data_IF_427831066025
#
_entry.id   IF_427831066025
#
_cell.length_a   1.000
_cell.length_b   1.000
_cell.length_c   1.000
_cell.angle_alpha   90.00
_cell.angle_beta   90.00
_cell.angle_gamma   90.00
#
_symmetry.space_group_name_H-M   'P 1'
#
loop_
_entity.id
_entity.type
_entity.pdbx_description
1 polymer ?
#
# COMPACT_ATOMS: atom_id res chain seq x y z
N UNK A 1 11.73 -10.38 22.45
CA UNK A 1 10.85 -10.72 23.46
C UNK A 1 9.97 -11.61 23.53
N UNK A 2 8.68 -12.35 24.53
CA UNK A 2 8.37 -13.17 24.83
C UNK A 2 7.29 -13.28 23.33
N UNK A 3 6.92 -14.39 23.13
CA UNK A 3 6.11 -14.87 22.02
C UNK A 3 4.64 -14.30 22.45
N UNK A 4 3.88 -14.16 23.70
CA UNK A 4 3.33 -13.85 24.34
C UNK A 4 2.84 -12.45 24.05
N UNK A 5 3.82 -11.86 23.98
CA UNK A 5 3.69 -9.92 23.39
C UNK A 5 3.02 -10.21 22.48
N UNK A 6 3.96 -10.24 20.95
CA UNK A 6 3.36 -10.50 19.72
C UNK A 6 2.30 -11.02 19.75
N UNK A 7 1.62 -12.27 20.69
CA UNK A 7 0.11 -12.81 20.63
C UNK A 7 -0.68 -11.86 20.61
N UNK A 8 -0.51 -11.44 22.19
CA UNK A 8 -1.63 -10.33 22.26
C UNK A 8 -2.01 -9.17 21.32
N UNK A 9 -0.99 -8.59 20.94
CA UNK A 9 -1.30 -7.65 19.67
C UNK A 9 -1.59 -7.96 18.48
N UNK A 10 -1.11 -9.46 18.03
CA UNK A 10 -1.90 -9.68 16.84
C UNK A 10 -3.44 -10.05 17.09
N UNK A 11 -3.65 -10.41 18.55
CA UNK A 11 -5.62 -10.85 18.95
C UNK A 11 -6.01 -9.13 18.51
N UNK A 12 -5.08 -8.00 19.58
CA UNK A 12 -5.99 -6.69 19.33
C UNK A 12 -6.13 -6.12 17.82
N UNK A 13 -5.22 -6.27 17.02
CA UNK A 13 -5.32 -6.69 15.67
C UNK A 13 -6.47 -7.27 15.09
N UNK A 14 -6.58 -8.62 15.39
CA UNK A 14 -7.49 -9.55 15.40
C UNK A 14 -9.08 -9.13 15.50
N UNK A 15 -9.34 -8.68 16.77
CA UNK A 15 -10.52 -8.05 17.44
C UNK A 15 -10.71 -6.93 16.72
N UNK A 16 -9.34 -5.77 15.98
CA UNK A 16 -10.05 -4.35 15.49
C UNK A 16 -10.25 -4.58 14.05
N UNK A 17 -10.46 -6.16 12.96
CA UNK A 17 -10.58 -6.02 11.85
C UNK A 17 -12.34 -6.28 12.58
N UNK A 18 -12.98 -5.32 11.22
CA UNK A 18 -14.28 -5.14 11.29
C UNK A 18 -14.72 -6.57 10.97
N UNK A 19 -16.43 -7.18 11.08
CA UNK A 19 -17.12 -8.74 10.66
C UNK A 19 -16.63 -8.79 8.99
N UNK A 20 -16.66 -7.67 7.84
CA UNK A 20 -16.73 -7.92 6.85
C UNK A 20 -15.00 -8.00 6.13
N UNK A 21 -14.25 -7.82 7.32
CA UNK A 21 -12.42 -7.59 6.60
C UNK A 21 -12.07 -8.92 5.93
N UNK A 22 -11.79 -8.89 5.09
CA UNK A 22 -11.72 -10.37 4.09
C UNK A 22 -10.05 -10.14 3.79
N UNK A 23 -9.30 -11.18 4.22
CA UNK A 23 -7.87 -11.63 3.95
C UNK A 23 -7.16 -12.22 2.93
N UNK A 24 -6.55 -12.55 2.17
CA UNK A 24 -6.03 -12.98 0.94
C UNK A 24 -4.47 -13.47 1.13
N UNK A 25 -4.44 -14.70 1.44
CA UNK A 25 -3.25 -16.10 1.23
C UNK A 25 -2.66 -15.21 -0.09
N UNK A 26 -1.04 -15.07 0.55
CA UNK A 26 -0.35 -14.23 -0.38
C UNK A 26 0.17 -14.97 -1.47
N UNK A 27 0.67 -16.15 -1.57
CA UNK A 27 0.76 -17.13 -2.65
C UNK A 27 -0.32 -17.56 -3.76
N UNK A 28 -1.29 -18.20 -3.01
CA UNK A 28 -2.21 -18.63 -3.53
C UNK A 28 -3.61 -18.09 -3.69
N UNK A 29 -3.46 -16.61 -3.37
CA UNK A 29 -4.49 -15.34 -3.59
C UNK A 29 -6.29 -15.86 -3.21
N UNK A 30 -6.18 -16.96 -2.15
CA UNK A 30 -7.65 -17.40 -1.93
C UNK A 30 -8.14 -16.16 -0.49
N UNK A 31 -9.01 -15.88 -0.91
CA UNK A 31 -10.01 -15.07 0.28
C UNK A 31 -10.37 -15.93 1.28
N UNK A 32 -10.33 -15.27 2.50
CA UNK A 32 -10.99 -15.98 3.51
C UNK A 32 -11.11 -15.09 4.59
N UNK A 33 -11.75 -14.74 6.03
CA UNK A 33 -12.14 -13.85 6.69
C UNK A 33 -12.43 -14.73 8.21
N UNK A 34 -11.66 -13.75 8.95
CA UNK A 34 -11.78 -13.97 10.41
C UNK A 34 -13.44 -14.17 11.13
N UNK A 35 -13.81 -15.40 12.07
CA UNK A 35 -15.30 -16.01 12.05
C UNK A 35 -14.91 -15.29 13.62
N UNK A 36 -14.05 -15.84 14.33
CA UNK A 36 -13.80 -15.73 15.81
C UNK A 36 -12.51 -15.76 15.97
N UNK A 37 -12.42 -15.04 17.20
CA UNK A 37 -10.91 -14.49 17.50
C UNK A 37 -10.74 -15.19 19.14
N UNK A 38 -9.75 -15.94 19.83
CA UNK A 38 -9.59 -16.64 20.63
C UNK A 38 -8.20 -16.71 21.43
N UNK A 39 -8.10 -16.90 23.03
CA UNK A 39 -6.38 -16.79 23.64
C UNK A 39 -5.65 -17.85 22.89
N UNK A 40 -6.33 -18.65 22.31
CA UNK A 40 -5.42 -19.63 21.65
C UNK A 40 -5.48 -20.19 20.43
N UNK A 41 -6.57 -19.86 19.61
CA UNK A 41 -6.90 -19.77 18.12
C UNK A 41 -7.57 -18.82 17.48
N UNK A 42 -7.09 -18.81 16.18
CA UNK A 42 -8.21 -17.57 16.02
C UNK A 42 -8.87 -18.59 14.37
N UNK A 43 -10.20 -18.66 13.98
CA UNK A 43 -11.09 -19.18 13.06
C UNK A 43 -11.11 -18.44 12.15
N UNK A 44 -10.69 -18.77 10.91
CA UNK A 44 -11.15 -18.77 9.27
C UNK A 44 -12.36 -19.26 8.99
N UNK A 45 -12.66 -18.78 7.93
CA UNK A 45 -13.70 -19.07 6.60
C UNK A 45 -13.07 -18.40 5.80
N UNK A 46 -12.99 -19.61 4.47
CA UNK A 46 -12.34 -19.40 3.18
C UNK A 46 -13.73 -18.88 2.10
N UNK A 47 -13.74 -17.78 2.15
CA UNK A 47 -14.68 -16.89 0.75
C UNK A 47 -15.48 -18.03 -0.22
N UNK A 48 -14.43 -18.90 -0.66
CA UNK A 48 -14.37 -19.66 -2.09
C UNK A 48 -15.27 -21.21 -1.55
N UNK A 49 -14.74 -21.63 -0.83
CA UNK A 49 -15.23 -23.01 -0.04
C UNK A 49 -16.55 -23.01 0.98
N UNK A 50 -16.50 -22.22 1.85
CA UNK A 50 -16.88 -22.00 2.90
C UNK A 50 -16.45 -22.70 4.09
N UNK A 51 -15.15 -23.31 4.10
CA UNK A 51 -14.61 -24.33 4.83
C UNK A 51 -13.91 -23.37 6.06
N UNK A 52 -14.45 -23.70 7.18
CA UNK A 52 -14.27 -23.08 8.19
C UNK A 52 -12.38 -24.08 9.00
N UNK A 53 -11.58 -23.49 9.34
CA UNK A 53 -10.32 -23.91 9.55
C UNK A 53 -9.72 -22.95 10.84
N UNK A 54 -9.35 -23.74 12.04
CA UNK A 54 -8.66 -23.25 13.50
C UNK A 54 -6.96 -23.14 12.88
N UNK A 55 -7.10 -22.09 12.90
CA UNK A 55 -5.11 -21.28 13.56
C UNK A 55 -4.70 -21.75 14.57
N UNK A 56 -3.88 -22.33 14.78
CA UNK A 56 -3.40 -22.25 16.52
C UNK A 56 -2.40 -21.90 16.59
N UNK A 57 -2.49 -21.04 17.61
CA UNK A 57 -0.99 -19.98 18.57
C UNK A 57 -0.18 -20.85 18.20
N UNK A 58 0.21 -21.93 18.78
CA UNK A 58 1.37 -23.08 18.53
C UNK A 58 2.19 -22.76 17.16
N UNK A 59 1.05 -22.57 16.45
CA UNK A 59 1.70 -22.62 14.68
C UNK A 59 2.44 -21.64 14.36
N UNK A 60 1.00 -20.06 14.88
CA UNK A 60 2.16 -18.98 15.07
C UNK A 60 3.09 -18.52 15.61
N UNK A 61 3.96 -19.35 16.76
CA UNK A 61 4.71 -19.39 17.51
C UNK A 61 5.67 -19.71 16.86
N UNK A 62 5.74 -20.97 16.31
CA UNK A 62 6.74 -21.84 15.79
C UNK A 62 7.08 -20.95 14.18
N UNK A 63 5.97 -20.09 13.56
CA UNK A 63 6.44 -19.33 11.95
C UNK A 63 6.59 -18.18 12.84
N UNK A 64 6.60 -17.46 13.99
CA UNK A 64 7.72 -16.01 14.24
C UNK A 64 8.64 -16.41 14.43
N UNK A 65 9.23 -17.61 14.99
CA UNK A 65 10.58 -18.04 15.49
C UNK A 65 11.38 -18.44 13.95
N UNK A 66 10.53 -18.73 13.53
CA UNK A 66 11.56 -19.08 11.78
C UNK A 66 11.87 -17.93 11.05
N UNK A 67 10.92 -16.77 11.45
CA UNK A 67 10.83 -15.90 10.59
C UNK A 67 12.12 -14.57 11.47
N UNK A 68 12.26 -14.90 12.55
CA UNK A 68 13.15 -14.34 13.46
C UNK A 68 14.15 -14.57 13.40
N UNK A 69 14.52 -15.86 13.23
CA UNK A 69 15.96 -17.00 13.24
C UNK A 69 16.33 -16.60 11.85
N UNK A 70 15.75 -16.44 11.12
CA UNK A 70 15.89 -15.83 9.38
C UNK A 70 16.43 -14.71 9.32
N UNK A 71 17.95 -14.63 8.64
CA UNK A 71 18.88 -13.08 8.43
C UNK A 71 18.34 -12.57 7.30
N UNK A 72 17.31 -11.56 8.16
CA UNK A 72 16.23 -10.58 7.53
C UNK A 72 15.19 -11.14 6.65
N UNK A 73 14.96 -12.42 6.27
CA UNK A 73 13.68 -12.63 5.40
C UNK A 73 13.36 -13.84 5.67
N UNK A 74 12.34 -14.54 5.58
CA UNK A 74 12.17 -15.78 5.25
C UNK A 74 10.57 -16.38 3.98
N UNK A 75 11.31 -16.72 3.03
CA UNK A 75 11.10 -17.56 1.92
C UNK A 75 9.35 -18.08 2.11
N UNK A 76 8.67 -17.42 1.42
CA UNK A 76 6.69 -17.90 1.45
C UNK A 76 6.69 -19.03 1.08
N UNK A 77 7.52 -19.21 0.09
CA UNK A 77 7.23 -20.81 -1.24
C UNK A 77 8.16 -21.80 -0.38
N UNK A 78 8.43 -22.14 1.20
CA UNK A 78 9.06 -22.81 1.78
C UNK A 78 7.79 -23.03 2.83
N UNK A 79 6.55 -22.46 3.10
CA UNK A 79 5.61 -22.63 4.08
C UNK A 79 4.98 -24.25 2.98
N UNK A 80 4.58 -25.04 4.41
CA UNK A 80 3.41 -26.09 3.98
C UNK A 80 2.48 -25.08 3.41
N UNK A 81 1.80 -26.20 2.14
CA UNK A 81 0.52 -25.54 1.73
C UNK A 81 -0.61 -25.31 2.58
N UNK A 82 -0.40 -25.42 3.70
CA UNK A 82 -1.77 -25.48 4.80
C UNK A 82 -1.37 -23.53 5.68
N UNK A 83 -0.15 -23.39 5.29
CA UNK A 83 1.02 -22.78 6.10
C UNK A 83 0.28 -21.14 5.76
N UNK A 84 0.33 -21.07 4.60
CA UNK A 84 -0.47 -19.76 3.67
C UNK A 84 -1.47 -18.89 5.11
N UNK A 85 -2.48 -18.82 5.38
CA UNK A 85 -3.27 -18.17 6.37
C UNK A 85 -2.59 -17.98 7.63
N UNK A 86 -1.50 -18.51 7.99
CA UNK A 86 -0.98 -18.29 9.02
C UNK A 86 0.13 -16.35 8.98
N UNK A 87 0.39 -17.09 7.77
CA UNK A 87 1.58 -15.83 7.41
C UNK A 87 0.29 -14.25 7.24
N UNK A 88 -0.62 -14.86 6.47
CA UNK A 88 -1.42 -13.44 5.76
C UNK A 88 -1.74 -12.69 7.43
N UNK A 89 -2.69 -13.78 8.24
CA UNK A 89 -3.04 -13.57 9.71
C UNK A 89 -1.79 -12.81 10.42
N UNK A 90 -0.76 -13.11 10.67
CA UNK A 90 0.28 -12.79 11.24
C UNK A 90 1.05 -11.06 10.56
N UNK A 91 1.08 -10.72 9.10
CA UNK A 91 0.99 -9.46 8.88
C UNK A 91 0.31 -8.87 9.55
N UNK A 92 -1.03 -9.43 9.99
CA UNK A 92 -1.61 -8.00 10.87
C UNK A 92 -0.90 -7.32 11.78
N UNK A 93 -0.04 -8.39 12.30
CA UNK A 93 0.63 -7.71 13.74
C UNK A 93 1.67 -6.43 12.93
N UNK A 94 2.07 -5.34 13.48
CA UNK A 94 2.41 -4.24 12.71
C UNK A 94 4.13 -4.68 12.64
N UNK A 95 4.79 -5.71 13.32
CA UNK A 95 5.95 -6.40 13.28
C UNK A 95 6.77 -7.03 12.02
N UNK A 96 5.28 -7.87 11.51
CA UNK A 96 5.55 -8.44 10.54
C UNK A 96 5.00 -7.68 8.83
N UNK A 97 5.83 -8.16 7.85
CA UNK A 97 5.63 -7.59 6.38
C UNK A 97 5.81 -8.58 5.41
N UNK A 98 4.89 -8.25 4.73
CA UNK A 98 4.99 -9.10 3.66
C UNK A 98 5.24 -8.90 2.10
N UNK A 99 6.62 -9.48 1.52
CA UNK A 99 6.25 -8.62 0.15
C UNK A 99 5.73 -9.89 -1.15
N UNK A 100 4.65 -9.61 -1.64
CA UNK A 100 4.46 -10.20 -2.57
C UNK A 100 4.43 -10.22 -3.66
N UNK A 101 5.89 -9.61 -4.09
CA UNK A 101 6.79 -9.45 -5.46
C UNK A 101 7.73 -10.54 -5.31
N UNK A 102 8.63 -10.38 -4.05
CA UNK A 102 9.65 -11.09 -3.60
C UNK A 102 9.39 -12.51 -3.31
N UNK A 103 8.03 -12.83 -2.77
CA UNK A 103 7.50 -13.90 -2.04
C UNK A 103 8.00 -14.01 -0.54
N UNK A 104 8.57 -13.21 0.37
CA UNK A 104 9.04 -12.62 1.70
C UNK A 104 7.99 -12.09 2.72
N UNK A 105 8.32 -12.88 3.65
CA UNK A 105 7.82 -12.45 4.88
C UNK A 105 9.14 -12.08 5.94
N UNK A 106 9.05 -10.75 6.53
CA UNK A 106 10.13 -10.72 7.59
C UNK A 106 9.91 -9.94 8.85
N UNK A 107 10.27 -9.74 9.93
CA UNK A 107 10.33 -9.70 11.30
C UNK A 107 10.90 -7.89 11.23
N UNK A 108 10.57 -6.88 11.81
CA UNK A 108 11.33 -5.42 11.71
C UNK A 108 11.75 -5.21 12.99
N UNK A 109 12.39 -4.90 13.97
CA UNK A 109 12.92 -4.09 14.72
C UNK A 109 11.55 -2.42 15.12
N UNK A 110 11.09 -2.11 13.98
CA UNK A 110 10.59 -0.88 13.76
C UNK A 110 9.03 -1.49 13.23
N UNK A 111 8.52 -1.12 14.22
CA UNK A 111 6.51 -1.00 13.77
C UNK A 111 6.32 -0.43 12.54
N UNK A 112 6.58 -1.38 12.15
CA UNK A 112 5.74 -0.92 9.90
C UNK A 112 4.05 -0.75 9.56
N UNK A 113 3.64 0.19 9.12
CA UNK A 113 2.02 0.06 9.29
C UNK A 113 1.28 -1.16 9.13
N UNK A 114 0.86 -1.85 9.76
CA UNK A 114 0.35 -2.93 9.72
C UNK A 114 -0.65 -3.36 8.24
N UNK A 115 -0.09 -3.91 7.63
CA UNK A 115 -0.82 -4.42 6.29
C UNK A 115 -2.51 -4.79 6.88
N UNK A 116 -2.98 -3.66 6.79
CA UNK A 116 -4.65 -3.59 7.42
C UNK A 116 -5.54 -3.56 5.87
N UNK A 117 -5.91 -4.31 5.26
CA UNK A 117 -7.04 -4.17 4.48
C UNK A 117 -8.22 -3.36 5.36
N UNK A 118 -8.21 -2.49 4.34
CA UNK A 118 -9.50 -1.75 5.44
C UNK A 118 -11.12 -1.91 5.92
N UNK A 119 -10.93 -2.33 7.37
CA UNK A 119 -12.12 -2.11 7.80
C UNK A 119 -12.00 -0.66 8.10
N UNK A 120 -13.01 0.86 7.87
CA UNK A 120 -13.17 2.15 8.34
C UNK A 120 -12.93 1.73 9.61
N UNK A 121 -11.81 2.33 10.27
CA UNK A 121 -12.08 2.67 11.53
C UNK A 121 -12.89 3.80 11.95
N UNK A 122 -14.38 2.98 12.94
CA UNK A 122 -15.25 3.41 13.28
C UNK A 122 -14.66 4.83 14.09
N UNK A 123 -14.35 5.66 13.60
CA UNK A 123 -14.25 7.04 13.84
C UNK A 123 -15.39 7.32 14.67
N UNK A 124 -15.17 7.48 15.90
CA UNK A 124 -16.38 8.33 16.68
C UNK A 124 -16.44 9.43 15.82
N UNK A 125 -17.88 9.80 15.91
CA UNK A 125 -18.81 10.89 14.48
C UNK A 125 -17.73 12.24 15.07
N UNK A 126 -16.71 12.25 14.28
CA UNK A 126 -16.30 13.59 14.45
C UNK A 126 -17.23 14.35 13.26
N UNK A 127 -17.75 15.23 13.44
CA UNK A 127 -18.81 16.16 12.47
C UNK A 127 -18.28 16.33 11.62
N UNK A 128 -18.29 15.81 10.02
CA UNK A 128 -17.53 15.79 9.17
C UNK A 128 -17.63 17.63 8.62
N UNK A 129 -16.22 17.87 8.58
CA UNK A 129 -16.97 19.36 8.04
C UNK A 129 -16.34 19.11 6.72
N UNK A 130 -17.16 19.91 5.76
CA UNK A 130 -16.65 20.13 4.47
C UNK A 130 -15.83 21.01 3.96
N UNK A 131 -14.12 20.54 3.86
CA UNK A 131 -13.50 21.41 3.33
C UNK A 131 -13.69 22.42 2.46
N UNK A 132 -12.59 23.57 2.45
CA UNK A 132 -12.79 24.77 1.55
C UNK A 132 -11.82 24.76 0.59
N UNK A 133 -12.50 23.38 -0.88
CA UNK A 133 -11.38 22.86 -1.20
C UNK A 133 -11.94 22.68 -2.86
N UNK A 134 -11.52 23.38 -3.64
CA UNK A 134 -12.07 22.85 -5.01
C UNK A 134 -12.25 21.69 -5.55
N UNK A 135 -11.45 20.80 -5.90
CA UNK A 135 -11.22 19.63 -5.96
C UNK A 135 -12.48 18.93 -4.55
N UNK A 136 -13.33 19.32 -3.81
CA UNK A 136 -13.76 18.74 -2.95
C UNK A 136 -15.56 19.16 -3.82
N UNK A 137 -15.78 20.24 -4.28
CA UNK A 137 -16.94 21.05 -4.70
C UNK A 137 -16.81 20.13 -6.22
N UNK A 138 -16.24 19.74 -6.57
CA UNK A 138 -16.03 19.61 -7.91
C UNK A 138 -16.47 18.34 -8.46
N UNK A 139 -15.45 17.12 -6.91
CA UNK A 139 -16.30 15.70 -6.82
C UNK A 139 -17.67 15.27 -6.47
N UNK A 140 -17.88 16.14 -5.42
CA UNK A 140 -18.91 16.26 -5.25
C UNK A 140 -20.22 16.26 -6.69
N UNK A 141 -19.84 17.21 -7.48
CA UNK A 141 -20.49 17.58 -8.69
C UNK A 141 -20.53 16.73 -9.47
N UNK A 142 -19.23 15.73 -9.57
CA UNK A 142 -18.73 14.72 -10.27
C UNK A 142 -20.09 13.29 -10.08
N UNK A 143 -19.79 12.98 -8.86
CA UNK A 143 -20.81 12.06 -8.19
C UNK A 143 -22.45 12.14 -8.48
N UNK A 144 -22.45 13.53 -8.49
CA UNK A 144 -23.81 13.95 -8.71
C UNK A 144 -24.44 13.69 -10.26
N UNK A 145 -23.54 14.00 -11.02
CA UNK A 145 -23.50 13.99 -12.59
C UNK A 145 -23.44 12.59 -12.94
N UNK A 146 -22.66 11.54 -12.62
CA UNK A 146 -22.72 10.13 -12.72
C UNK A 146 -23.61 9.32 -12.32
N UNK A 147 -24.71 10.23 -11.29
CA UNK A 147 -25.82 9.22 -10.47
C UNK A 147 -26.94 9.59 -11.48
N UNK A 148 -26.76 10.64 -12.28
CA UNK A 148 -27.71 10.78 -13.32
C UNK A 148 -27.97 10.35 -14.48
N UNK A 149 -26.67 10.34 -15.02
CA UNK A 149 -26.47 9.78 -16.32
C UNK A 149 -25.87 8.52 -16.67
N UNK A 150 -26.24 7.28 -17.42
CA UNK A 150 -25.70 6.04 -17.69
C UNK A 150 -24.59 6.22 -18.52
N UNK A 151 -23.50 6.58 -17.73
CA UNK A 151 -22.08 6.44 -18.01
C UNK A 151 -21.69 5.09 -18.32
N UNK A 152 -22.47 4.26 -18.81
CA UNK A 152 -21.59 2.75 -19.17
C UNK A 152 -21.76 2.47 -20.56
N UNK A 153 -23.27 3.38 -20.67
CA UNK A 153 -23.18 3.55 -22.15
C UNK A 153 -23.07 5.25 -22.92
N UNK A 154 -21.74 5.28 -22.81
CA UNK A 154 -21.80 7.01 -23.27
C UNK A 154 -21.87 7.15 -25.07
N UNK A 155 -22.13 6.13 -26.09
CA UNK A 155 -22.71 6.22 -27.09
C UNK A 155 -23.79 6.36 -27.33
N UNK A 156 -25.16 6.17 -26.36
CA UNK A 156 -26.10 6.68 -26.13
C UNK A 156 -26.43 8.41 -25.82
N UNK A 157 -25.93 8.53 -25.09
CA UNK A 157 -25.52 10.02 -24.08
C UNK A 157 -25.73 11.22 -25.27
N UNK A 158 -26.55 11.73 -24.70
CA UNK A 158 -26.55 13.54 -25.46
C UNK A 158 -25.23 14.43 -25.57
N UNK A 159 -24.82 14.92 -26.35
CA UNK A 159 -23.55 15.78 -26.88
C UNK A 159 -23.35 16.85 -25.76
N UNK A 160 -24.21 17.32 -25.25
CA UNK A 160 -24.08 18.45 -24.14
C UNK A 160 -23.91 16.98 -22.80
N UNK A 161 -24.54 15.97 -22.63
CA UNK A 161 -23.98 15.30 -21.44
C UNK A 161 -23.03 15.05 -21.46
N UNK A 162 -22.32 14.55 -22.93
CA UNK A 162 -20.81 14.63 -22.81
C UNK A 162 -19.73 15.32 -22.73
N UNK A 163 -20.17 16.60 -23.46
CA UNK A 163 -19.30 17.83 -22.69
C UNK A 163 -19.46 18.50 -21.55
N UNK A 164 -20.46 18.28 -20.90
CA UNK A 164 -20.59 18.84 -19.31
C UNK A 164 -19.58 17.18 -17.85
N UNK A 165 -19.78 16.46 -18.77
CA UNK A 165 -19.07 15.04 -18.13
C UNK A 165 -17.75 15.22 -18.21
N UNK A 166 -17.23 15.69 -19.71
CA UNK A 166 -15.57 15.50 -19.88
C UNK A 166 -15.04 16.66 -19.51
N UNK A 167 -15.81 17.89 -18.98
CA UNK A 167 -15.16 19.23 -18.22
C UNK A 167 -15.40 18.66 -16.72
N UNK A 168 -16.53 18.29 -15.70
CA UNK A 168 -16.03 18.11 -15.19
C UNK A 168 -15.13 16.91 -14.75
N UNK A 169 -15.08 15.96 -15.21
CA UNK A 169 -13.63 15.04 -15.27
C UNK A 169 -12.15 15.79 -15.32
N UNK A 170 -12.02 16.95 -16.17
CA UNK A 170 -11.06 17.62 -16.47
C UNK A 170 -10.87 18.10 -14.94
N UNK A 171 -12.13 18.64 -14.49
CA UNK A 171 -11.46 19.97 -13.48
C UNK A 171 -11.01 19.19 -12.33
N UNK A 172 -11.67 18.18 -11.80
CA UNK A 172 -11.83 16.78 -10.74
C UNK A 172 -10.14 16.70 -11.23
N UNK A 173 -9.72 16.08 -12.54
CA UNK A 173 -8.03 15.76 -12.70
C UNK A 173 -7.45 16.61 -12.52
N UNK A 174 -7.64 17.71 -13.08
CA UNK A 174 -6.27 19.12 -12.62
C UNK A 174 -6.42 19.09 -10.64
N UNK A 175 -7.55 19.88 -10.34
CA UNK A 175 -7.61 19.91 -8.86
C UNK A 175 -7.53 19.14 -8.21
N UNK A 176 -7.01 17.56 -8.30
CA UNK A 176 -6.58 16.60 -7.82
C UNK A 176 -4.79 16.45 -7.72
N UNK A 177 -4.54 17.05 -9.10
CA UNK A 177 -3.23 16.82 -9.42
C UNK A 177 -2.49 18.19 -8.64
N UNK A 178 -3.22 18.91 -8.57
CA UNK A 178 -2.49 20.41 -7.91
C UNK A 178 -2.56 19.92 -6.52
N UNK A 179 -3.84 19.41 -5.76
CA UNK A 179 -3.46 19.10 -4.53
C UNK A 179 -2.36 17.76 -4.24
N UNK A 180 -2.46 16.75 -5.28
CA UNK A 180 -1.53 15.59 -5.30
C UNK A 180 0.19 16.39 -4.71
N UNK A 181 0.22 17.67 -5.76
CA UNK A 181 1.65 18.08 -6.00
C UNK A 181 1.67 18.75 -4.42
N UNK A 182 1.01 19.69 -3.82
CA UNK A 182 1.19 20.32 -2.65
C UNK A 182 1.45 18.80 -1.47
N UNK A 183 0.41 18.13 -1.43
CA UNK A 183 1.20 16.97 -0.61
C UNK A 183 2.33 16.33 -1.34
N UNK A 184 2.95 15.84 -2.53
CA UNK A 184 4.29 15.54 -2.57
C UNK A 184 4.94 16.45 -2.44
N UNK A 185 5.25 17.67 -2.21
CA UNK A 185 5.83 18.70 -1.73
C UNK A 185 6.27 18.55 0.10
N UNK A 186 5.35 18.60 0.45
CA UNK A 186 5.14 18.17 1.91
C UNK A 186 5.89 16.84 2.19
N UNK A 187 5.44 15.77 1.71
CA UNK A 187 6.27 14.57 1.77
C UNK A 187 7.67 14.34 1.32
N UNK A 188 8.03 15.39 0.63
CA UNK A 188 9.35 15.54 0.02
C UNK A 188 10.55 16.10 1.23
N UNK A 189 9.39 17.02 2.57
CA UNK A 189 10.51 17.11 3.44
C UNK A 189 10.48 16.03 4.91
N UNK A 190 9.60 15.42 4.78
CA UNK A 190 9.28 14.13 5.19
C UNK A 190 10.36 13.00 5.22
N UNK A 191 10.27 12.29 4.07
CA UNK A 191 10.79 11.60 4.09
C UNK A 191 12.23 11.93 3.52
N UNK A 192 13.46 10.97 4.28
CA UNK A 192 14.61 11.27 3.57
C UNK A 192 15.58 10.22 3.53
N UNK A 193 14.77 8.99 3.11
CA UNK A 193 15.52 7.90 3.11
C UNK A 193 15.47 7.03 1.98
N UNK A 194 15.94 6.79 0.89
CA UNK A 194 15.31 5.66 -0.43
C UNK A 194 14.61 4.18 0.13
N UNK A 195 14.11 4.27 1.21
CA UNK A 195 13.11 3.17 1.43
C UNK A 195 11.64 3.54 1.32
N UNK A 196 10.52 3.03 0.70
CA UNK A 196 9.31 3.14 0.41
C UNK A 196 8.83 3.54 2.20
N UNK A 197 7.98 4.56 2.52
CA UNK A 197 6.68 4.41 3.21
C UNK A 197 5.63 4.53 2.93
N UNK A 198 4.86 3.00 3.45
CA UNK A 198 3.63 2.69 3.19
C UNK A 198 2.76 3.19 4.63
N UNK A 199 1.25 3.30 3.64
CA UNK A 199 0.14 4.03 3.86
C UNK A 199 -1.10 3.20 3.40
N UNK A 200 -2.39 3.78 3.69
CA UNK A 200 -3.64 2.40 3.62
C UNK A 200 -3.62 2.48 2.09
N UNK A 201 -3.31 3.44 1.21
CA UNK A 201 -4.01 3.77 -0.11
C UNK A 201 -2.76 3.44 -1.31
N UNK A 202 -1.79 3.21 -0.23
CA UNK A 202 -0.59 2.55 -1.53
C UNK A 202 1.15 3.42 -0.80
N UNK A 203 2.28 3.27 -1.21
CA UNK A 203 3.09 3.86 -0.79
C UNK A 203 3.74 4.29 -1.38
N UNK A 204 5.32 5.24 -0.85
CA UNK A 204 5.77 6.17 -1.36
C UNK A 204 7.49 6.61 -1.47
N UNK A 205 8.05 6.32 -1.93
CA UNK A 205 9.72 6.49 -1.91
C UNK A 205 10.35 7.44 -2.61
N UNK A 206 11.45 7.91 -2.04
CA UNK A 206 12.23 9.29 -2.44
C UNK A 206 12.84 9.30 -3.19
N UNK A 207 12.83 9.48 -4.76
CA UNK A 207 14.26 9.01 -5.23
C UNK A 207 14.91 9.94 -5.43
N UNK A 208 16.23 9.67 -5.59
CA UNK A 208 17.18 11.17 -6.46
C UNK A 208 17.46 10.64 -7.67
N UNK A 209 17.07 11.48 -9.02
CA UNK A 209 17.61 11.55 -9.79
C UNK A 209 18.36 12.74 -10.39
N UNK A 210 19.72 12.16 -10.74
CA UNK A 210 20.50 13.25 -11.21
C UNK A 210 20.47 13.10 -12.45
N UNK A 211 20.17 14.75 -13.22
CA UNK A 211 20.69 14.80 -14.40
C UNK A 211 21.86 15.47 -15.19
N UNK A 212 22.52 14.26 -15.62
CA UNK A 212 23.52 14.97 -16.84
C UNK A 212 23.31 15.44 -18.00
N UNK A 213 23.91 16.42 -17.87
CA UNK A 213 23.97 17.06 -19.43
C UNK A 213 25.41 17.05 -19.73
N UNK A 214 25.44 16.89 -21.17
CA UNK A 214 26.71 16.51 -21.19
C UNK A 214 27.46 18.37 -21.18
N UNK A 215 28.55 18.80 -20.70
CA UNK A 215 29.39 19.92 -20.87
C UNK A 215 29.83 20.46 -21.84
N UNK A 216 29.70 22.08 -22.09
CA UNK A 216 29.67 23.00 -23.14
C UNK A 216 31.20 22.42 -23.76
N UNK A 217 30.86 22.03 -25.21
CA UNK A 217 31.92 21.46 -26.35
C UNK A 217 33.12 22.35 -26.06
N UNK A 218 33.24 23.70 -25.80
CA UNK A 218 34.62 23.98 -25.69
C UNK A 218 35.13 24.28 -24.83
N UNK A 219 34.43 24.16 -23.46
CA UNK A 219 34.76 23.88 -22.14
C UNK A 219 35.76 22.95 -22.09
N UNK A 220 34.97 21.39 -22.57
CA UNK A 220 35.36 19.93 -22.58
C UNK A 220 36.60 19.97 -24.00
N UNK A 221 37.21 20.72 -24.50
CA UNK A 221 38.27 20.45 -25.97
C UNK A 221 39.44 21.68 -24.88
N UNK A 222 38.72 22.90 -24.17
CA UNK A 222 39.53 23.38 -23.57
C UNK A 222 40.82 22.85 -22.38
N UNK A 223 39.76 21.64 -21.45
CA UNK A 223 40.40 21.53 -20.80
C UNK A 223 40.77 19.81 -21.24
N UNK A 224 41.16 19.30 -22.51
CA UNK A 224 41.43 18.37 -22.93
C UNK A 224 42.97 18.85 -23.80
N UNK A 225 42.76 19.95 -24.43
CA UNK A 225 44.47 20.71 -24.77
C UNK A 225 45.09 21.21 -23.85
N UNK A 226 44.67 21.55 -21.90
CA UNK A 226 45.48 22.20 -21.21
C UNK A 226 45.90 20.43 -21.01
N UNK A 227 45.34 19.47 -20.65
CA UNK A 227 45.87 18.38 -20.20
C UNK A 227 46.26 17.35 -21.55
N UNK A 228 46.96 17.87 -22.52
CA UNK A 228 48.53 18.05 -23.77
C UNK A 228 47.10 16.74 -24.73
N UNK A 229 46.01 17.27 -25.04
CA UNK A 229 45.35 16.15 -26.06
C UNK A 229 45.03 17.28 -27.11
N UNK A 230 45.67 17.43 -28.38
CA UNK A 230 45.33 18.40 -29.44
C UNK A 230 43.73 18.03 -29.95
N UNK A 231 42.82 19.09 -30.18
CA UNK A 231 42.22 19.56 -30.62
C UNK A 231 41.86 17.91 -32.14
N UNK A 232 42.69 17.98 -32.82
CA UNK A 232 43.14 17.21 -33.75
C UNK A 232 42.63 15.65 -33.50
N UNK A 233 42.76 14.79 -32.31
CA UNK A 233 42.73 13.77 -31.78
C UNK A 233 41.80 13.27 -31.06
N UNK A 234 40.32 14.28 -31.02
CA UNK A 234 38.96 14.25 -30.60
C UNK A 234 38.24 13.74 -31.02
#
# INVERSE_FOLDING_TARGET
MPFQSTWSNLLEECEALGDEATLVTPLSKKSFQLIDVQEHRIVIEFSDTEEKRPLQRDQFETLARRIGDAVDTFDLERLPPDAEPYAAVLSLHPRFEIDEREGLIRESENPGPSQLVQAPETETETERTEPDLAIYADALLLTDALERHDVTDLSGQETSTLVNLYTLLSDVQRNADDLRQDVADVLLERVHHDQPIHAQFGSVQRTSRTYKSLRDEGEVLATLEDAGIPRERV
#
